data_IF_744208698590
#
_entry.id   IF_744208698590
#
_cell.length_a   1.000
_cell.length_b   1.000
_cell.length_c   1.000
_cell.angle_alpha   90.00
_cell.angle_beta   90.00
_cell.angle_gamma   90.00
#
_symmetry.space_group_name_H-M   'P 1'
#
loop_
_entity.id
_entity.type
_entity.pdbx_description
1 polymer ?
#
# COMPACT_ATOMS: atom_id res chain seq x y z
N UNK A 1 6.61 -17.15 16.91
CA UNK A 1 5.61 -16.06 16.43
C UNK A 1 6.21 -15.27 15.16
N UNK A 2 5.60 -15.56 14.39
CA UNK A 2 6.55 -14.54 13.35
C UNK A 2 5.55 -12.48 13.84
N UNK A 3 6.61 -11.71 13.60
CA UNK A 3 6.23 -10.63 14.07
C UNK A 3 6.50 -9.85 13.21
N UNK A 4 4.78 -10.09 12.32
CA UNK A 4 4.25 -9.53 11.30
C UNK A 4 3.10 -8.90 11.40
N UNK A 5 2.71 -7.48 10.36
CA UNK A 5 1.66 -6.82 10.46
C UNK A 5 0.60 -7.05 9.31
N UNK A 6 -0.11 -6.81 9.41
CA UNK A 6 -1.28 -6.71 8.12
C UNK A 6 -1.27 -5.51 7.41
N UNK A 7 -1.29 -5.15 6.48
CA UNK A 7 -1.18 -3.74 6.18
C UNK A 7 -2.13 -3.91 4.56
N UNK A 8 -2.44 -3.31 4.73
CA UNK A 8 -3.58 -3.26 3.17
C UNK A 8 -2.80 -1.95 2.18
N UNK A 9 -3.01 -2.17 1.32
CA UNK A 9 -2.91 -1.54 -0.34
C UNK A 9 -3.84 -1.00 -1.22
N UNK A 10 -3.86 -0.02 -1.26
CA UNK A 10 -5.12 0.69 -2.33
C UNK A 10 -4.66 0.63 -3.38
N UNK A 11 -4.77 0.29 -4.51
CA UNK A 11 -4.30 1.33 -5.80
C UNK A 11 -5.57 1.68 -6.36
N UNK A 12 -4.79 2.89 -7.05
CA UNK A 12 -6.30 4.03 -7.65
C UNK A 12 -5.85 5.02 -9.08
N UNK A 13 -7.35 4.70 -9.42
CA UNK A 13 -7.30 4.91 -10.84
C UNK A 13 -6.84 6.51 -11.27
N UNK A 14 -6.98 7.25 -12.49
CA UNK A 14 -6.59 8.23 -12.56
C UNK A 14 -7.75 9.28 -11.92
N UNK A 15 -8.94 8.82 -11.31
CA UNK A 15 -9.74 9.70 -10.76
C UNK A 15 -9.76 9.57 -9.41
N UNK A 16 -8.80 9.07 -8.46
CA UNK A 16 -8.34 8.75 -7.56
C UNK A 16 -9.39 7.56 -6.41
N UNK A 17 -10.51 6.99 -7.36
CA UNK A 17 -11.19 5.68 -6.72
C UNK A 17 -9.91 4.85 -6.78
N UNK A 18 -10.47 3.67 -5.66
CA UNK A 18 -10.12 2.60 -5.39
C UNK A 18 -9.98 1.20 -6.29
N UNK A 19 -9.39 1.09 -7.41
CA UNK A 19 -9.19 0.13 -8.28
C UNK A 19 -9.19 -1.58 -7.79
N UNK A 20 -7.95 -1.82 -6.85
CA UNK A 20 -7.69 -2.84 -6.68
C UNK A 20 -7.48 -3.02 -5.00
N UNK A 21 -7.72 -3.75 -4.04
CA UNK A 21 -6.72 -3.67 -2.97
C UNK A 21 -6.11 -5.31 -2.62
N UNK A 22 -5.04 -4.97 -2.30
CA UNK A 22 -3.92 -5.82 -1.92
C UNK A 22 -3.46 -6.08 -0.48
N UNK A 23 -3.46 -7.67 0.29
CA UNK A 23 -3.51 -7.49 1.78
C UNK A 23 -1.82 -7.94 1.78
N UNK A 24 -0.94 -7.08 2.59
CA UNK A 24 0.56 -6.95 2.60
C UNK A 24 0.82 -7.62 4.16
N UNK A 25 1.33 -8.12 4.50
CA UNK A 25 2.46 -8.49 5.75
C UNK A 25 3.59 -7.95 5.63
N UNK A 26 4.00 -7.43 6.95
CA UNK A 26 5.61 -6.90 6.86
C UNK A 26 5.77 -6.97 8.15
N UNK A 27 7.07 -7.03 8.64
CA UNK A 27 7.55 -7.02 9.59
C UNK A 27 7.66 -5.74 10.34
N UNK A 28 7.62 -4.53 9.58
CA UNK A 28 7.75 -3.25 9.81
C UNK A 28 6.84 -2.34 9.17
N UNK A 29 6.27 -1.20 9.19
CA UNK A 29 6.14 0.14 8.38
C UNK A 29 7.10 0.33 7.36
N UNK A 30 8.21 0.30 7.45
CA UNK A 30 9.54 0.67 6.48
C UNK A 30 8.99 -0.32 5.72
N UNK A 31 9.07 -1.79 5.55
CA UNK A 31 9.04 -2.84 4.54
C UNK A 31 7.39 -2.95 3.90
N UNK A 32 6.71 -2.17 4.55
CA UNK A 32 4.91 -2.33 4.01
C UNK A 32 5.61 -1.58 3.01
N UNK A 33 6.13 -0.09 3.42
CA UNK A 33 5.54 1.46 1.93
C UNK A 33 7.31 0.29 1.02
N UNK A 34 7.80 -0.29 0.97
CA UNK A 34 8.40 -0.41 0.14
C UNK A 34 7.64 -1.37 -0.55
N UNK A 35 7.06 -2.64 0.07
CA UNK A 35 5.96 -3.72 -0.90
C UNK A 35 4.97 -2.61 -1.98
N UNK A 36 4.72 -1.44 -0.91
CA UNK A 36 3.29 -0.70 -1.56
C UNK A 36 4.24 0.18 -2.61
N UNK A 37 5.34 0.27 -2.76
CA UNK A 37 5.87 1.13 -3.88
C UNK A 37 6.04 0.50 -5.17
N UNK A 38 6.29 -1.14 -4.28
CA UNK A 38 6.24 -1.83 -6.01
C UNK A 38 5.20 -2.21 -6.34
N UNK A 39 4.20 -2.03 -6.43
CA UNK A 39 2.89 -1.83 -6.61
C UNK A 39 2.30 -0.61 -7.10
N UNK A 40 3.09 0.64 -7.24
CA UNK A 40 2.69 1.75 -7.54
C UNK A 40 3.86 2.13 -8.94
N UNK A 41 3.44 1.14 -9.70
CA UNK A 41 4.59 1.11 -11.01
C UNK A 41 3.64 2.05 -11.84
N UNK A 42 2.14 1.97 -12.11
CA UNK A 42 1.63 2.77 -12.65
C UNK A 42 0.27 3.35 -12.52
N UNK A 43 -0.21 2.70 -10.89
CA UNK A 43 -0.91 3.83 -10.15
C UNK A 43 -0.40 4.00 -9.00
N UNK A 44 -1.32 5.17 -8.18
CA UNK A 44 -0.70 5.70 -7.47
C UNK A 44 -1.34 4.50 -6.38
N UNK A 45 -0.83 4.33 -5.01
CA UNK A 45 -1.26 3.58 -3.99
C UNK A 45 -1.74 3.78 -2.43
N UNK A 46 -2.46 3.98 -1.34
CA UNK A 46 -2.53 4.09 -0.15
C UNK A 46 -2.25 3.17 0.65
N UNK A 47 -1.14 3.46 1.18
CA UNK A 47 -0.92 2.18 2.36
C UNK A 47 -1.88 2.15 3.60
N UNK A 48 -2.09 1.55 4.24
CA UNK A 48 -3.07 1.39 5.36
C UNK A 48 -3.22 0.57 6.20
N UNK A 49 -3.29 0.80 7.23
CA UNK A 49 -2.76 -0.27 8.75
C UNK A 49 -4.06 0.02 9.62
N UNK A 50 -4.95 -1.29 9.66
CA UNK A 50 -6.19 -1.41 10.02
C UNK A 50 -7.20 0.16 9.17
N UNK A 51 -7.71 1.10 10.13
CA UNK A 51 -8.64 2.04 9.45
C UNK A 51 -8.21 3.19 9.51
N UNK A 52 -6.30 3.31 9.72
CA UNK A 52 -5.42 4.65 9.24
C UNK A 52 -4.76 4.54 7.68
N UNK A 53 -4.50 5.31 7.26
CA UNK A 53 -3.97 5.07 6.38
C UNK A 53 -2.58 6.22 6.95
N UNK A 54 -1.54 5.13 6.41
CA UNK A 54 -0.17 5.23 7.19
C UNK A 54 0.29 6.61 5.81
N UNK A 55 0.08 6.10 4.41
CA UNK A 55 1.29 6.51 3.29
C UNK A 55 0.33 6.71 2.07
N UNK A 56 0.75 7.67 1.38
CA UNK A 56 0.31 7.32 -0.31
C UNK A 56 1.43 7.84 -1.10
N UNK A 57 2.00 7.04 -1.87
CA UNK A 57 2.29 6.34 -2.67
C UNK A 57 2.17 6.45 -4.26
N UNK A 58 2.79 7.98 -4.49
CA UNK A 58 2.73 8.05 -6.21
C UNK A 58 3.27 7.48 -7.28
N UNK A 59 2.74 6.91 -8.10
CA UNK A 59 3.35 6.00 -9.35
C UNK A 59 4.41 6.75 -10.08
N UNK A 60 5.06 6.10 -10.75
CA UNK A 60 6.22 6.04 -11.29
C UNK A 60 5.70 6.00 -12.94
N UNK A 61 6.21 7.27 -13.36
CA UNK A 61 5.98 7.38 -15.14
C UNK A 61 7.03 6.43 -15.76
#
# INVERSE_FOLDING_TARGET
MPDTTEYRAYTLDREGHIQRRFDLTAADEQMARKQATELADRQDVELWLGTQRIAKIDHKH
#
